data_IF_046891282843
#
_entry.id   IF_046891282843
#
_cell.length_a   1.000
_cell.length_b   1.000
_cell.length_c   1.000
_cell.angle_alpha   90.00
_cell.angle_beta   90.00
_cell.angle_gamma   90.00
#
_symmetry.space_group_name_H-M   'P 1'
#
loop_
_entity.id
_entity.type
_entity.pdbx_description
1 polymer ?
#
# COMPACT_ATOMS: atom_id res chain seq x y z
N UNK A 1 -16.76 4.79 9.93
CA UNK A 1 -16.34 5.54 8.37
C UNK A 1 -15.42 4.58 8.13
N UNK A 2 -15.00 4.00 6.36
CA UNK A 2 -14.24 3.80 6.13
C UNK A 2 -13.17 4.90 5.84
N UNK A 3 -11.84 4.65 5.90
CA UNK A 3 -10.36 5.01 6.12
C UNK A 3 -9.74 4.91 4.21
N UNK A 4 -9.37 6.51 3.83
CA UNK A 4 -8.46 6.14 2.64
C UNK A 4 -7.27 6.18 2.94
N UNK A 5 -6.40 5.51 2.20
CA UNK A 5 -4.49 5.95 2.29
C UNK A 5 -4.56 6.43 0.61
N UNK A 6 -4.10 7.42 0.41
CA UNK A 6 -3.21 7.87 -0.85
C UNK A 6 -1.88 7.13 -1.17
N UNK A 7 -1.49 5.97 -2.10
CA UNK A 7 0.09 5.64 -1.95
C UNK A 7 0.73 6.30 -2.91
N UNK A 8 1.52 7.47 -2.39
CA UNK A 8 2.37 7.77 -3.06
C UNK A 8 3.63 6.94 -4.41
N UNK A 9 4.10 6.14 -3.09
CA UNK A 9 4.89 4.81 -3.62
C UNK A 9 6.03 5.62 -4.39
N UNK A 10 6.70 5.33 -5.43
CA UNK A 10 7.66 5.74 -6.14
C UNK A 10 7.24 6.55 -7.07
N UNK A 11 5.68 7.00 -7.42
CA UNK A 11 5.57 7.98 -8.34
C UNK A 11 6.16 9.27 -8.12
N UNK A 12 6.31 9.78 -6.83
CA UNK A 12 7.27 11.15 -6.74
C UNK A 12 8.72 11.44 -7.32
N UNK A 13 9.08 10.15 -8.34
CA UNK A 13 10.26 9.89 -9.21
C UNK A 13 11.61 10.43 -8.42
N UNK A 14 11.81 11.03 -6.96
CA UNK A 14 12.76 11.92 -6.01
C UNK A 14 12.49 13.02 -6.42
N UNK A 15 11.36 13.69 -7.13
CA UNK A 15 11.08 15.19 -7.23
C UNK A 15 10.15 15.40 -5.75
N UNK A 16 11.19 15.57 -4.96
CA UNK A 16 10.86 16.78 -4.02
C UNK A 16 9.43 17.96 -4.10
N UNK A 17 9.12 18.72 -5.56
CA UNK A 17 8.05 19.51 -5.59
C UNK A 17 6.85 18.33 -6.16
N UNK A 18 7.72 17.72 -6.94
CA UNK A 18 6.36 16.48 -7.45
C UNK A 18 5.83 16.16 -5.84
N UNK A 19 6.37 15.38 -4.94
CA UNK A 19 5.78 15.00 -3.66
C UNK A 19 5.00 15.90 -2.75
N UNK A 20 4.97 17.15 -2.91
CA UNK A 20 4.59 18.24 -2.19
C UNK A 20 3.36 17.96 -3.04
N UNK A 21 3.30 18.39 -4.58
CA UNK A 21 2.10 18.54 -5.41
C UNK A 21 1.16 17.68 -5.28
N UNK A 22 1.54 16.13 -5.03
CA UNK A 22 0.91 14.74 -5.15
C UNK A 22 0.00 14.83 -3.45
N UNK A 23 1.03 15.13 -1.62
CA UNK A 23 0.50 15.76 -0.92
C UNK A 23 -0.44 16.34 -1.10
N UNK A 24 -0.54 17.75 -1.05
CA UNK A 24 -1.55 18.67 -1.50
C UNK A 24 -3.01 17.92 -2.11
N UNK A 25 -2.70 17.78 -3.42
CA UNK A 25 -3.81 17.18 -4.10
C UNK A 25 -4.44 15.89 -3.33
N UNK A 26 -3.59 14.92 -2.57
CA UNK A 26 -4.47 13.91 -2.05
C UNK A 26 -5.31 14.39 -1.13
N UNK A 27 -4.67 15.77 -0.17
CA UNK A 27 -5.37 15.66 0.91
C UNK A 27 -6.64 16.49 0.64
N UNK A 28 -6.57 17.64 -0.77
CA UNK A 28 -7.82 18.14 -1.42
C UNK A 28 -8.68 16.81 -1.54
N UNK A 29 -8.53 15.85 -2.20
CA UNK A 29 -9.26 14.62 -2.22
C UNK A 29 -9.70 13.97 -1.29
N UNK A 30 -9.42 14.68 0.09
CA UNK A 30 -9.83 14.44 1.13
C UNK A 30 -9.95 12.95 1.93
N UNK A 31 -8.40 12.36 2.00
CA UNK A 31 -8.21 11.15 2.00
C UNK A 31 -7.44 11.49 3.53
N UNK A 32 -7.78 10.06 4.17
CA UNK A 32 -7.16 9.89 5.99
C UNK A 32 -5.72 10.11 5.65
N UNK A 33 -4.82 9.06 4.92
CA UNK A 33 -3.76 8.85 4.86
C UNK A 33 -3.27 9.50 3.66
N UNK A 34 -1.57 9.88 3.75
CA UNK A 34 -0.75 9.76 2.39
C UNK A 34 0.55 9.06 3.15
N UNK A 35 0.81 8.39 1.82
CA UNK A 35 1.71 6.92 2.13
C UNK A 35 2.87 7.14 1.19
N UNK A 36 4.31 7.04 1.44
CA UNK A 36 5.56 6.98 0.82
C UNK A 36 6.39 5.67 1.40
N UNK A 37 6.96 5.61 0.61
CA UNK A 37 7.84 4.16 0.86
C UNK A 37 9.56 4.64 1.49
N UNK A 38 9.70 4.43 2.49
CA UNK A 38 11.18 4.90 3.35
C UNK A 38 12.47 2.99 2.76
N UNK A 39 12.05 3.52 1.30
CA UNK A 39 13.24 2.69 0.48
C UNK A 39 14.60 3.52 0.43
N UNK A 40 15.90 2.58 0.90
CA UNK A 40 16.84 2.95 0.14
C UNK A 40 17.83 1.74 -0.72
N UNK A 41 18.47 2.81 -1.57
CA UNK A 41 18.86 1.59 -2.53
C UNK A 41 19.88 1.15 -1.73
N UNK A 42 21.11 1.33 -1.01
CA UNK A 42 21.91 0.57 -0.31
C UNK A 42 21.32 -0.50 0.55
N UNK A 43 20.04 -0.79 0.86
CA UNK A 43 19.43 -2.04 1.41
C UNK A 43 18.96 -2.80 0.50
N UNK A 44 19.71 -2.87 -0.87
CA UNK A 44 19.04 -3.81 -1.79
C UNK A 44 20.29 -4.61 -1.71
N UNK A 45 19.56 -6.27 -1.60
CA UNK A 45 20.70 -7.37 -1.81
C UNK A 45 20.19 -7.90 -2.82
N UNK A 46 21.54 -8.06 -3.42
CA UNK A 46 21.62 -9.36 -4.49
C UNK A 46 21.20 -10.34 -4.37
N UNK A 47 20.40 -10.56 -5.34
CA UNK A 47 19.33 -12.56 -5.40
C UNK A 47 20.24 -12.92 -6.76
N UNK A 48 20.82 -13.67 -6.64
CA UNK A 48 21.21 -14.50 -8.16
C UNK A 48 20.14 -14.97 -8.86
N UNK A 49 18.95 -14.93 -8.43
CA UNK A 49 17.23 -15.67 -8.88
C UNK A 49 17.03 -14.33 -9.88
N UNK A 50 16.64 -13.68 -9.55
CA UNK A 50 16.69 -11.92 -10.31
C UNK A 50 17.40 -11.28 -11.30
N UNK A 51 18.77 -12.04 -11.89
CA UNK A 51 19.76 -10.97 -12.56
C UNK A 51 19.67 -11.81 -13.98
N UNK A 52 18.58 -12.92 -13.72
CA UNK A 52 18.35 -13.84 -15.27
C UNK A 52 16.96 -14.05 -15.16
N UNK A 53 16.31 -13.85 -14.40
CA UNK A 53 14.91 -14.05 -14.43
C UNK A 53 14.46 -15.81 -14.68
N UNK A 54 13.50 -16.37 -14.20
CA UNK A 54 12.83 -17.64 -14.77
C UNK A 54 11.82 -17.49 -15.64
N UNK A 55 11.67 -17.78 -16.82
CA UNK A 55 10.13 -18.17 -17.81
C UNK A 55 10.22 -19.70 -18.10
N UNK A 56 9.15 -20.17 -17.86
CA UNK A 56 8.57 -21.82 -17.88
C UNK A 56 7.99 -22.11 -18.63
N UNK A 57 7.36 -22.25 -19.93
CA UNK A 57 5.87 -22.34 -20.47
C UNK A 57 5.64 -21.17 -20.62
N UNK A 58 6.01 -20.39 -20.97
CA UNK A 58 5.44 -18.82 -21.48
C UNK A 58 5.14 -18.23 -20.17
N UNK A 59 5.73 -18.79 -19.15
CA UNK A 59 4.89 -18.31 -17.64
C UNK A 59 6.33 -17.69 -17.17
N UNK A 60 5.73 -16.01 -16.98
CA UNK A 60 7.35 -15.79 -15.92
C UNK A 60 7.33 -16.16 -14.21
N UNK A 61 7.39 -16.96 -14.28
CA UNK A 61 8.25 -17.91 -12.79
C UNK A 61 9.06 -16.79 -11.82
N UNK A 62 10.13 -16.06 -12.26
CA UNK A 62 11.04 -15.10 -11.51
C UNK A 62 11.28 -13.75 -12.38
N UNK A 63 10.66 -12.59 -12.01
CA UNK A 63 10.88 -11.60 -13.00
C UNK A 63 12.35 -11.11 -12.99
N UNK A 64 12.62 -10.92 -14.21
CA UNK A 64 14.40 -10.35 -14.31
C UNK A 64 14.59 -9.10 -13.77
N UNK A 65 15.04 -8.67 -12.83
CA UNK A 65 15.95 -7.36 -11.86
C UNK A 65 16.85 -7.70 -11.96
N UNK A 66 17.84 -7.66 -12.58
CA UNK A 66 19.27 -7.28 -12.12
C UNK A 66 19.92 -6.02 -11.13
N UNK A 67 20.29 -6.65 -10.18
CA UNK A 67 20.74 -6.09 -9.15
C UNK A 67 21.41 -4.57 -9.59
N UNK A 68 22.26 -4.25 -10.36
CA UNK A 68 23.36 -2.87 -11.09
C UNK A 68 22.06 -2.66 -11.55
N UNK A 69 21.07 -2.68 -12.19
CA UNK A 69 19.95 -1.60 -13.06
C UNK A 69 19.11 -1.21 -11.49
N UNK A 70 18.66 -2.34 -10.65
CA UNK A 70 17.28 -1.93 -10.02
C UNK A 70 18.28 -1.23 -8.49
N UNK A 71 19.86 -0.99 -8.45
CA UNK A 71 20.05 -0.22 -7.47
C UNK A 71 19.99 1.45 -8.44
N UNK A 72 20.42 1.42 -9.28
CA UNK A 72 20.73 2.84 -9.87
C UNK A 72 19.06 3.28 -10.36
N UNK A 73 18.40 2.80 -10.42
CA UNK A 73 17.16 3.16 -10.88
C UNK A 73 16.68 3.50 -9.05
N UNK A 74 16.36 2.91 -7.89
CA UNK A 74 16.07 3.30 -6.48
C UNK A 74 16.59 4.13 -6.06
N UNK A 75 18.34 4.56 -6.26
CA UNK A 75 19.11 5.36 -5.70
C UNK A 75 18.90 6.86 -6.27
N UNK A 76 17.68 7.14 -7.46
CA UNK A 76 17.16 8.11 -8.13
C UNK A 76 15.90 8.66 -7.38
N UNK A 77 15.31 7.37 -6.37
CA UNK A 77 14.16 7.53 -5.86
C UNK A 77 14.50 7.69 -4.03
N UNK A 78 15.50 7.61 -3.54
CA UNK A 78 16.40 7.63 -2.23
C UNK A 78 15.80 8.96 -1.62
N UNK A 79 14.73 8.40 -0.61
CA UNK A 79 14.16 9.54 0.31
C UNK A 79 15.41 9.40 1.70
N UNK A 80 16.32 11.00 1.70
CA UNK A 80 16.69 11.26 3.44
C UNK A 80 15.76 11.40 4.12
N UNK A 81 16.58 11.26 5.71
CA UNK A 81 15.75 11.78 6.42
C UNK A 81 15.12 13.24 6.25
N UNK A 82 15.70 13.93 6.22
CA UNK A 82 15.38 15.64 5.86
C UNK A 82 14.07 15.30 4.43
N UNK A 83 13.95 14.76 3.58
CA UNK A 83 13.20 14.56 2.64
C UNK A 83 11.74 13.85 3.11
N UNK A 84 12.03 12.97 4.22
CA UNK A 84 10.77 12.80 4.90
C UNK A 84 10.24 13.02 6.18
N UNK A 85 10.94 14.04 6.73
CA UNK A 85 10.58 14.81 7.68
C UNK A 85 9.71 15.91 6.96
N UNK A 86 10.13 16.40 5.82
CA UNK A 86 9.64 17.13 5.22
C UNK A 86 8.57 17.45 4.04
N UNK A 87 8.06 15.79 3.70
CA UNK A 87 6.60 15.12 3.82
C UNK A 87 5.91 14.88 5.27
N UNK A 88 6.34 14.33 6.53
CA UNK A 88 5.49 14.57 7.40
C UNK A 88 4.89 15.96 7.76
N UNK A 89 5.95 17.55 7.10
CA UNK A 89 5.72 18.37 7.61
C UNK A 89 4.76 19.11 7.06
N UNK A 90 4.58 18.34 5.58
CA UNK A 90 3.42 18.64 4.36
C UNK A 90 2.38 17.53 4.55
N UNK A 91 2.29 16.72 5.43
CA UNK A 91 0.89 16.21 5.80
C UNK A 91 0.33 16.90 6.82
N UNK A 92 1.08 17.59 7.98
CA UNK A 92 0.66 18.36 8.92
C UNK A 92 -0.23 19.44 8.43
N UNK A 93 0.76 20.29 7.64
CA UNK A 93 0.22 21.32 6.72
C UNK A 93 -1.20 21.01 6.27
N UNK A 94 -1.55 19.82 5.64
CA UNK A 94 -2.85 19.31 4.99
C UNK A 94 -3.26 19.05 5.38
N UNK A 95 -3.28 18.84 6.80
CA UNK A 95 -4.11 18.00 7.78
C UNK A 95 -4.68 16.80 7.78
N UNK A 96 -3.40 15.81 7.01
CA UNK A 96 -3.63 14.33 6.44
C UNK A 96 -3.01 13.83 7.27
N UNK A 97 -2.15 12.50 7.44
CA UNK A 97 -1.93 11.06 8.34
C UNK A 97 -0.47 10.81 8.12
N UNK A 98 0.68 11.61 8.04
CA UNK A 98 1.81 10.87 7.06
C UNK A 98 1.81 9.31 7.73
N UNK A 99 1.60 8.31 6.66
CA UNK A 99 2.47 7.35 6.73
C UNK A 99 3.61 6.57 5.50
N UNK A 100 4.77 6.24 5.76
CA UNK A 100 5.51 5.12 5.25
C UNK A 100 5.51 3.27 5.42
N UNK A 101 6.00 2.98 4.37
CA UNK A 101 6.52 1.50 4.74
C UNK A 101 7.44 1.19 4.66
N UNK A 102 7.90 0.16 5.90
CA UNK A 102 9.35 0.27 6.09
C UNK A 102 9.57 -1.10 5.37
N UNK A 103 10.98 -1.85 5.23
CA UNK A 103 11.66 -2.46 4.34
C UNK A 103 13.00 -2.57 4.89
N UNK A 104 13.57 -2.16 5.90
CA UNK A 104 14.79 -2.55 6.54
C UNK A 104 14.73 -2.22 7.98
N UNK A 105 15.31 -3.35 8.33
CA UNK A 105 15.27 -4.05 10.25
C UNK A 105 16.14 -2.64 10.63
N UNK A 106 17.30 -2.09 10.01
CA UNK A 106 18.14 -0.99 9.70
C UNK A 106 17.49 0.55 9.84
N UNK A 107 16.50 0.64 9.64
CA UNK A 107 16.07 1.77 9.48
C UNK A 107 15.37 1.97 10.59
N UNK A 108 14.72 1.00 11.10
CA UNK A 108 13.74 1.24 12.08
C UNK A 108 13.54 2.54 13.00
N UNK A 109 15.26 2.11 14.16
CA UNK A 109 15.36 3.29 14.45
C UNK A 109 15.02 4.35 14.36
N UNK A 110 15.55 5.14 13.05
CA UNK A 110 15.74 6.36 12.73
C UNK A 110 14.45 6.57 12.06
N UNK A 111 13.24 6.20 11.74
CA UNK A 111 11.98 6.00 11.37
C UNK A 111 10.68 6.20 12.63
N UNK A 112 11.40 5.78 13.18
CA UNK A 112 10.61 5.62 14.60
C UNK A 112 11.17 7.48 15.10
N UNK A 113 12.06 7.80 15.21
CA UNK A 113 12.37 8.88 15.79
C UNK A 113 11.21 9.94 15.04
N UNK A 114 10.87 9.81 13.57
CA UNK A 114 10.04 11.10 12.90
C UNK A 114 8.55 11.01 13.38
N UNK A 115 8.02 11.64 12.88
CA UNK A 115 6.66 11.79 13.22
C UNK A 115 5.54 10.74 12.66
N UNK A 116 5.68 10.01 12.11
CA UNK A 116 4.84 9.23 11.67
C UNK A 116 3.90 8.75 11.76
N UNK A 117 2.52 8.98 12.11
CA UNK A 117 1.23 8.15 12.49
C UNK A 117 1.36 6.54 11.92
N UNK A 118 1.55 6.16 11.01
CA UNK A 118 1.46 4.79 11.16
C UNK A 118 2.49 4.40 9.92
N UNK A 119 3.29 3.07 10.52
CA UNK A 119 4.21 2.13 9.76
C UNK A 119 3.07 1.19 8.73
N UNK A 120 3.65 1.19 7.49
CA UNK A 120 3.22 -0.24 6.71
C UNK A 120 4.55 -1.27 6.35
N UNK A 121 3.79 -2.59 6.15
CA UNK A 121 4.29 -3.48 5.95
C UNK A 121 4.14 -3.99 4.54
N UNK A 122 5.19 -4.17 3.97
CA UNK A 122 4.40 -4.76 2.53
C UNK A 122 4.50 -5.86 2.55
N UNK A 123 3.56 -6.73 1.56
CA UNK A 123 2.99 -7.68 1.57
C UNK A 123 4.07 -9.05 1.57
N UNK A 124 5.07 -9.07 0.91
CA UNK A 124 6.18 -9.86 0.59
C UNK A 124 6.85 -9.71 2.20
N UNK A 125 6.94 -8.90 2.70
CA UNK A 125 7.65 -8.62 4.06
C UNK A 125 6.28 -9.13 5.24
N UNK A 126 5.30 -9.60 5.05
CA UNK A 126 4.33 -10.31 5.64
C UNK A 126 4.60 -10.97 7.08
N UNK A 127 5.75 -12.31 6.76
CA UNK A 127 6.20 -13.51 7.02
C UNK A 127 7.94 -13.05 7.37
N UNK A 128 8.32 -11.84 7.39
CA UNK A 128 9.67 -11.09 7.90
C UNK A 128 9.44 -10.56 9.33
N UNK A 129 9.40 -11.68 9.93
CA UNK A 129 9.05 -12.07 11.58
C UNK A 129 10.15 -11.42 12.33
N UNK A 130 11.10 -11.40 12.04
CA UNK A 130 11.99 -9.60 12.84
C UNK A 130 11.73 -8.64 13.07
N UNK A 131 11.16 -8.34 11.24
CA UNK A 131 10.95 -6.92 11.21
C UNK A 131 9.56 -6.18 11.77
N UNK A 132 8.60 -7.86 11.89
CA UNK A 132 7.15 -7.34 12.70
C UNK A 132 7.77 -7.09 14.06
N UNK A 133 8.50 -8.20 14.91
CA UNK A 133 8.82 -7.85 15.98
C UNK A 133 9.06 -6.53 16.39
N UNK A 134 10.19 -6.04 15.73
CA UNK A 134 10.87 -4.72 15.63
C UNK A 134 9.93 -3.55 16.01
N UNK A 135 8.94 -3.67 14.57
CA UNK A 135 8.11 -2.82 14.05
C UNK A 135 7.16 -2.59 15.50
N UNK A 136 7.01 -4.11 16.15
CA UNK A 136 5.65 -3.98 17.22
C UNK A 136 6.32 -3.30 18.44
N UNK A 137 7.28 -3.31 18.36
CA UNK A 137 7.92 -2.68 19.57
C UNK A 137 7.55 -0.55 19.72
N UNK A 138 7.17 -0.42 18.47
CA UNK A 138 6.90 1.12 18.36
C UNK A 138 5.99 1.53 18.64
N UNK A 139 6.19 2.84 18.98
CA UNK A 139 4.87 3.09 19.14
C UNK A 139 3.20 3.56 17.86
N UNK A 140 3.88 3.32 16.98
CA UNK A 140 3.43 3.50 15.47
C UNK A 140 2.07 2.70 15.19
N UNK A 141 1.38 3.21 14.85
CA UNK A 141 0.29 2.24 14.63
C UNK A 141 0.43 1.33 13.39
N UNK A 142 0.35 0.09 13.09
CA UNK A 142 0.89 -0.66 11.91
C UNK A 142 -0.64 -1.05 11.07
N UNK A 143 0.23 -1.22 9.78
CA UNK A 143 -0.55 -2.16 8.85
C UNK A 143 0.05 -2.94 8.16
N UNK A 144 -0.23 -4.05 7.99
CA UNK A 144 0.29 -4.99 7.33
C UNK A 144 -0.71 -5.82 6.02
N UNK A 145 0.00 -5.78 5.06
CA UNK A 145 -0.40 -6.43 3.54
C UNK A 145 -0.24 -7.84 3.94
N UNK A 146 -1.09 -8.42 3.08
CA UNK A 146 -1.16 -10.16 3.10
C UNK A 146 -0.74 -10.69 1.52
N UNK A 147 -0.49 -9.44 0.73
CA UNK A 147 -0.73 -10.26 -1.22
C UNK A 147 0.38 -11.65 -1.30
N UNK A 148 0.19 -12.40 -1.73
CA UNK A 148 1.13 -13.73 -1.89
C UNK A 148 2.10 -14.56 -0.68
N UNK A 149 1.24 -13.82 0.31
CA UNK A 149 1.37 -14.68 1.75
C UNK A 149 0.46 -16.05 2.29
N UNK A 150 0.72 -16.63 2.58
CA UNK A 150 0.37 -18.10 2.90
C UNK A 150 -0.59 -18.22 4.09
N UNK A 151 -1.44 -18.28 4.30
CA UNK A 151 -2.86 -18.55 5.80
C UNK A 151 -1.40 -19.10 7.03
N UNK A 152 -0.67 -19.75 7.03
CA UNK A 152 0.12 -19.67 8.13
C UNK A 152 0.83 -18.86 8.73
N UNK A 153 1.58 -18.31 7.56
CA UNK A 153 2.46 -17.31 8.05
C UNK A 153 2.09 -16.07 8.43
N UNK A 154 0.31 -15.61 7.54
CA UNK A 154 -0.65 -14.58 8.29
C UNK A 154 -0.55 -14.80 10.03
N UNK A 155 -0.93 -15.92 10.14
CA UNK A 155 -1.64 -16.57 11.51
C UNK A 155 -0.09 -16.25 12.30
N UNK A 156 1.04 -16.61 11.76
CA UNK A 156 1.98 -16.35 12.66
C UNK A 156 2.39 -15.22 13.09
N UNK A 157 2.44 -14.32 12.36
CA UNK A 157 2.33 -13.13 12.29
C UNK A 157 1.20 -12.16 13.09
N UNK A 158 0.17 -12.79 13.04
CA UNK A 158 -0.89 -12.20 14.07
C UNK A 158 -0.48 -12.53 15.18
N UNK A 159 -0.01 -14.01 15.70
CA UNK A 159 0.37 -14.77 16.88
C UNK A 159 1.23 -13.49 17.73
N UNK A 160 2.42 -13.68 16.90
CA UNK A 160 3.32 -12.47 16.94
C UNK A 160 3.32 -11.44 17.92
N UNK A 161 2.44 -10.83 16.89
CA UNK A 161 1.33 -9.48 16.98
C UNK A 161 0.61 -9.36 18.25
N UNK A 162 -0.30 -10.63 18.45
CA UNK A 162 -1.06 -10.56 20.11
C UNK A 162 -0.18 -10.82 21.46
N UNK A 163 0.57 -11.43 21.25
CA UNK A 163 1.85 -12.07 22.00
C UNK A 163 2.60 -10.70 22.88
N UNK A 164 2.70 -9.65 21.89
CA UNK A 164 3.20 -8.11 21.90
C UNK A 164 2.30 -6.81 22.16
N UNK A 165 1.04 -7.41 22.35
CA UNK A 165 0.17 -6.43 23.01
C UNK A 165 0.28 -5.52 21.30
N UNK A 166 0.88 -5.74 20.31
CA UNK A 166 0.28 -4.58 19.22
C UNK A 166 -0.94 -4.80 18.58
N UNK A 167 -1.59 -3.71 18.42
CA UNK A 167 -2.96 -3.35 17.29
C UNK A 167 -2.13 -3.12 16.27
N UNK A 168 -2.92 -3.76 15.49
CA UNK A 168 -2.90 -3.49 13.66
C UNK A 168 -3.92 -4.02 13.18
N UNK A 169 -3.51 -3.53 11.50
CA UNK A 169 -4.78 -4.11 10.63
C UNK A 169 -4.29 -4.91 9.77
N UNK A 170 -4.51 -6.18 8.82
CA UNK A 170 -4.26 -6.49 7.78
C UNK A 170 -5.23 -5.52 6.71
N UNK A 171 -4.02 -5.81 5.58
CA UNK A 171 -4.57 -5.57 4.45
C UNK A 171 -4.71 -6.62 3.52
N UNK A 172 -6.01 -7.17 3.04
CA UNK A 172 -6.14 -7.90 1.68
C UNK A 172 -5.39 -7.02 0.60
N UNK A 173 -4.73 -8.22 -0.51
CA UNK A 173 -3.91 -7.76 -1.51
C UNK A 173 -3.85 -8.89 -2.01
N UNK A 174 -3.72 -8.45 -3.77
CA UNK A 174 -3.33 -9.00 -4.57
C UNK A 174 -2.04 -8.98 -5.51
N UNK A 175 -1.13 -9.66 -5.45
CA UNK A 175 0.07 -8.89 -6.07
C UNK A 175 0.17 -9.20 -7.50
N UNK A 176 -0.76 -8.79 -8.09
CA UNK A 176 -0.47 -8.78 -10.02
C UNK A 176 -0.87 -6.95 -10.33
N UNK A 177 -0.43 -6.79 -11.04
CA UNK A 177 -0.62 -5.48 -11.14
C UNK A 177 -0.58 -5.21 -12.87
N UNK A 178 -1.54 -4.62 -13.28
CA UNK A 178 -2.78 -4.57 -12.57
C UNK A 178 -3.86 -6.16 -12.37
N UNK A 179 -4.60 -5.93 -10.74
CA UNK A 179 -5.64 -7.08 -11.10
C UNK A 179 -6.46 -7.32 -11.56
N UNK A 180 -6.73 -8.60 -12.06
CA UNK A 180 -7.74 -8.80 -12.60
C UNK A 180 -9.01 -9.09 -11.55
N UNK A 181 -10.16 -8.51 -12.00
CA UNK A 181 -11.19 -8.06 -11.14
C UNK A 181 -11.37 -9.70 -10.68
N UNK A 182 -11.29 -10.47 -11.46
CA UNK A 182 -11.79 -12.82 -11.26
C UNK A 182 -10.86 -13.20 -10.16
N UNK A 183 -9.81 -12.15 -10.04
CA UNK A 183 -8.53 -12.72 -9.46
C UNK A 183 -8.80 -11.69 -8.02
N UNK A 184 -9.57 -11.07 -7.73
CA UNK A 184 -9.76 -10.00 -5.93
C UNK A 184 -10.41 -10.86 -4.99
N UNK A 185 -10.58 -12.18 -5.39
CA UNK A 185 -11.32 -12.96 -3.81
C UNK A 185 -11.06 -12.09 -2.54
N UNK A 186 -12.32 -11.45 -2.64
CA UNK A 186 -13.12 -10.39 -1.84
C UNK A 186 -13.14 -10.80 0.08
N UNK A 187 -13.61 -12.75 -0.33
CA UNK A 187 -13.79 -13.37 0.68
C UNK A 187 -12.99 -13.82 1.47
N UNK A 188 -11.19 -13.06 1.51
CA UNK A 188 -10.16 -13.07 1.78
C UNK A 188 -9.96 -11.82 3.34
N UNK A 189 -10.93 -10.83 2.86
CA UNK A 189 -11.21 -9.86 4.16
C UNK A 189 -11.93 -10.51 5.14
N UNK A 190 -13.13 -11.37 5.07
CA UNK A 190 -13.91 -12.00 6.15
C UNK A 190 -12.94 -13.24 6.83
N UNK A 191 -11.64 -13.66 6.17
CA UNK A 191 -11.29 -15.01 6.58
C UNK A 191 -9.99 -13.68 7.41
N UNK A 192 -9.80 -12.86 6.94
CA UNK A 192 -8.29 -11.82 7.73
C UNK A 192 -9.17 -11.29 9.07
N UNK A 193 -10.63 -11.04 9.41
CA UNK A 193 -11.10 -10.51 10.40
C UNK A 193 -11.02 -11.51 11.69
N UNK A 194 -10.82 -12.76 11.28
CA UNK A 194 -10.49 -13.82 12.24
C UNK A 194 -9.30 -13.30 12.85
N UNK A 195 -8.37 -13.17 12.66
CA UNK A 195 -6.68 -12.71 13.73
C UNK A 195 -6.81 -11.02 13.94
N UNK A 196 -8.17 -10.33 13.25
CA UNK A 196 -7.38 -8.47 13.87
C UNK A 196 -9.11 -8.13 14.04
N UNK A 197 -9.21 -6.80 14.26
CA UNK A 197 -10.51 -6.27 14.86
C UNK A 197 -10.66 -5.22 13.07
N UNK A 198 -9.76 -4.98 12.59
CA UNK A 198 -9.40 -4.17 11.95
C UNK A 198 -8.94 -4.75 10.32
N UNK A 199 -9.74 -4.62 9.19
CA UNK A 199 -9.20 -5.23 7.99
C UNK A 199 -9.35 -4.20 6.46
N UNK A 200 -8.75 -4.25 5.84
CA UNK A 200 -8.86 -3.37 4.44
C UNK A 200 -8.35 -4.30 3.25
N UNK A 201 -8.06 -3.26 2.33
CA UNK A 201 -7.66 -3.63 1.15
C UNK A 201 -6.56 -2.82 0.65
N UNK A 202 -5.18 -3.57 -0.02
CA UNK A 202 -4.31 -3.02 -0.90
C UNK A 202 -5.14 -2.92 -2.22
N UNK A 203 -5.83 -2.07 -2.92
CA UNK A 203 -6.57 -2.10 -4.38
C UNK A 203 -5.35 -1.99 -5.51
N UNK A 204 -5.06 -3.04 -5.98
CA UNK A 204 -4.02 -2.60 -7.27
C UNK A 204 -4.96 -3.16 -8.74
N UNK A 205 -6.39 -3.29 -8.64
CA UNK A 205 -6.85 -2.78 -9.89
C UNK A 205 -6.85 -1.71 -10.93
N UNK A 206 -7.35 -1.92 -12.29
CA UNK A 206 -6.75 -0.78 -13.50
C UNK A 206 -7.91 0.22 -13.35
N UNK A 207 -7.58 1.50 -12.36
CA UNK A 207 -8.20 2.25 -12.55
C UNK A 207 -9.29 2.94 -13.69
N UNK A 208 -8.22 2.87 -14.88
CA UNK A 208 -9.48 2.88 -16.52
C UNK A 208 -10.37 1.75 -16.80
N UNK A 209 -9.96 0.77 -16.56
CA UNK A 209 -11.10 -0.79 -16.64
C UNK A 209 -11.99 -0.34 -15.37
N UNK A 210 -11.24 -0.43 -14.42
CA UNK A 210 -12.71 -1.17 -13.08
C UNK A 210 -13.33 0.11 -12.64
N UNK A 211 -12.47 1.31 -12.25
CA UNK A 211 -12.59 3.05 -11.58
C UNK A 211 -12.20 2.03 -10.03
N UNK A 212 -13.37 2.74 -9.29
CA UNK A 212 -13.12 1.92 -7.91
C UNK A 212 -14.07 1.01 -7.49
N UNK A 213 -14.14 0.03 -8.47
CA UNK A 213 -15.68 -1.15 -7.98
C UNK A 213 -14.90 -2.01 -7.05
N UNK A 214 -13.51 -2.54 -7.45
CA UNK A 214 -12.95 -3.29 -6.57
C UNK A 214 -12.64 -2.42 -4.68
N UNK A 215 -12.44 -1.42 -4.39
CA UNK A 215 -12.67 -1.18 -3.60
C UNK A 215 -13.26 -0.64 -2.95
N UNK A 216 -14.67 -0.42 -3.50
CA UNK A 216 -16.14 -0.25 -3.37
C UNK A 216 -16.83 -1.47 -2.76
N UNK A 217 -16.48 -2.42 -3.43
CA UNK A 217 -17.09 -3.63 -3.16
C UNK A 217 -16.16 -4.64 -2.00
N UNK A 218 -14.72 -4.14 -1.45
CA UNK A 218 -14.30 -4.49 -0.63
C UNK A 218 -14.76 -3.83 0.57
N UNK A 219 -15.68 -2.74 0.95
CA UNK A 219 -16.53 -2.00 1.89
C UNK A 219 -17.38 -2.79 2.22
N UNK A 220 -17.86 -3.48 1.16
CA UNK A 220 -19.52 -4.40 1.27
C UNK A 220 -18.93 -5.87 2.39
N UNK A 221 -17.72 -6.43 2.20
CA UNK A 221 -16.92 -7.55 2.87
C UNK A 221 -16.18 -7.13 4.17
N UNK A 222 -16.44 -5.69 4.45
CA UNK A 222 -15.99 -5.38 5.64
C UNK A 222 -14.83 -4.27 5.31
N UNK A 223 -14.52 -3.90 4.63
CA UNK A 223 -12.68 -3.67 4.54
C UNK A 223 -13.62 -2.12 5.31
N UNK A 224 -12.24 -1.95 6.50
CA UNK A 224 -12.55 -0.46 6.80
C UNK A 224 -11.42 0.60 6.46
N UNK A 225 -10.54 0.03 5.57
CA UNK A 225 -9.32 0.93 5.17
C UNK A 225 -8.84 0.28 3.74
N UNK A 226 -8.48 1.13 2.97
CA UNK A 226 -8.17 1.34 1.51
C UNK A 226 -7.40 1.66 1.23
N UNK A 227 -6.38 1.14 0.74
CA UNK A 227 -5.40 1.57 0.21
C UNK A 227 -5.15 1.67 -1.48
N UNK A 228 -4.69 3.01 -1.89
CA UNK A 228 -4.87 3.00 -3.68
C UNK A 228 -3.36 3.89 -3.53
N UNK A 229 -3.20 3.18 -4.86
CA UNK A 229 -2.20 4.06 -5.56
C UNK A 229 -2.32 5.71 -6.16
N UNK A 230 -1.44 6.35 -5.95
CA UNK A 230 -1.79 7.72 -6.31
C UNK A 230 -0.83 8.55 -7.30
N UNK A 231 -1.26 9.35 -8.46
CA UNK A 231 -0.60 9.84 -8.88
C UNK A 231 -1.26 10.84 -10.01
N UNK A 232 -0.80 12.46 -10.01
CA UNK A 232 -1.26 13.73 -10.29
C UNK A 232 -0.21 13.61 -12.17
N UNK A 233 0.27 12.65 -12.23
CA UNK A 233 1.34 12.29 -13.65
C UNK A 233 0.36 11.34 -14.57
N UNK A 234 0.34 11.67 -15.74
CA UNK A 234 0.17 10.58 -16.83
C UNK A 234 0.59 9.24 -16.64
N UNK A 235 0.31 7.88 -16.72
CA UNK A 235 0.14 6.75 -16.23
C UNK A 235 1.51 6.08 -16.54
N UNK A 236 2.09 6.50 -18.05
CA UNK A 236 3.24 6.38 -18.59
C UNK A 236 4.40 6.94 -18.21
N UNK A 237 4.34 8.00 -16.89
CA UNK A 237 4.98 9.06 -16.42
C UNK A 237 5.47 8.46 -14.70
N UNK A 238 5.11 7.31 -14.38
CA UNK A 238 5.63 6.45 -13.29
C UNK A 238 5.36 4.91 -13.28
N UNK A 239 6.13 4.88 -12.67
CA UNK A 239 6.27 2.48 -12.61
C UNK A 239 4.77 2.31 -12.31
N UNK A 240 4.30 2.78 -11.10
CA UNK A 240 2.95 2.14 -10.85
C UNK A 240 1.47 3.30 -11.36
N UNK A 241 1.87 3.76 -12.74
CA UNK A 241 0.57 4.67 -12.91
C UNK A 241 -0.28 3.32 -13.48
N UNK A 242 -0.25 2.28 -14.34
CA UNK A 242 -1.10 1.54 -14.57
C UNK A 242 -2.42 1.10 -13.37
N UNK A 243 -1.78 1.01 -12.23
CA UNK A 243 -2.99 1.07 -10.91
C UNK A 243 -3.18 2.51 -10.60
N UNK A 244 -2.38 3.23 -10.46
CA UNK A 244 -2.85 4.54 -9.57
C UNK A 244 -3.96 5.50 -10.13
N UNK A 245 -4.56 5.89 -9.37
CA UNK A 245 -5.82 6.79 -9.60
C UNK A 245 -5.46 7.78 -9.69
N UNK A 246 -6.05 8.99 -10.77
CA UNK A 246 -5.69 10.18 -10.70
C UNK A 246 -6.69 11.02 -9.72
N UNK A 247 -6.53 11.88 -9.72
CA UNK A 247 -7.13 13.11 -8.45
C UNK A 247 -8.64 13.18 -8.40
N UNK A 248 -9.24 13.32 -9.78
CA UNK A 248 -10.74 12.66 -10.02
C UNK A 248 -11.38 11.94 -9.45
N UNK A 249 -10.43 10.57 -9.56
CA UNK A 249 -11.04 8.95 -9.24
C UNK A 249 -10.53 9.06 -7.39
N UNK A 250 -9.87 9.55 -7.05
CA UNK A 250 -9.40 9.41 -5.75
C UNK A 250 -10.21 10.26 -4.93
N UNK A 251 -10.79 11.62 -5.27
CA UNK A 251 -11.92 12.18 -4.78
C UNK A 251 -13.48 11.93 -5.11
N UNK A 252 -13.60 11.00 -5.49
CA UNK A 252 -14.86 10.18 -6.31
C UNK A 252 -14.44 8.99 -5.15
N UNK A 253 -13.26 8.06 -5.23
CA UNK A 253 -13.42 6.93 -4.19
C UNK A 253 -13.78 7.17 -2.85
N UNK A 254 -13.43 8.67 -2.19
CA UNK A 254 -13.51 9.12 -1.11
C UNK A 254 -14.77 9.72 -0.88
N UNK A 255 -15.13 10.00 -2.08
CA UNK A 255 -17.16 10.40 -1.33
C UNK A 255 -17.53 8.99 -1.17
N UNK A 256 -17.49 8.15 -2.62
CA UNK A 256 -18.34 6.99 -2.69
C UNK A 256 -17.94 6.39 -1.46
N UNK A 257 -16.56 6.45 -1.06
CA UNK A 257 -16.64 5.30 0.34
C UNK A 257 -17.02 5.65 1.97
N UNK A 258 -17.77 6.86 2.02
CA UNK A 258 -18.37 7.89 3.01
C UNK A 258 -20.01 6.95 2.67
N UNK A 259 -20.64 7.25 1.68
CA UNK A 259 -22.06 6.52 1.45
C UNK A 259 -22.44 5.32 2.31
N UNK A 260 -23.89 5.07 2.74
CA UNK A 260 -24.15 4.06 3.11
C UNK A 260 -23.91 2.78 2.54
N UNK A 261 -23.69 1.52 2.95
CA UNK A 261 -23.86 0.07 2.06
C UNK A 261 -25.27 -0.18 1.78
N UNK A 262 -26.58 0.16 1.44
CA UNK A 262 -27.16 0.13 0.51
C UNK A 262 -27.11 0.75 -0.62
N UNK A 263 -26.61 2.05 -0.48
CA UNK A 263 -25.99 2.90 -1.70
C UNK A 263 -25.46 2.01 -2.36
N UNK A 264 -24.24 1.58 -2.03
CA UNK A 264 -23.18 0.89 -2.88
C UNK A 264 -23.35 -0.55 -3.44
N UNK A 265 -23.93 -0.78 -2.40
CA UNK A 265 -24.83 -2.22 -3.21
C UNK A 265 -25.47 -1.70 -4.41
N UNK A 266 -26.07 -1.05 -4.44
CA UNK A 266 -27.14 -0.41 -5.29
C UNK A 266 -26.67 -0.48 -7.10
N UNK A 267 -25.04 0.15 -6.36
CA UNK A 267 -24.26 0.27 -7.81
C UNK A 267 -23.69 -1.14 -8.61
N UNK A 268 -23.49 -2.13 -7.86
CA UNK A 268 -23.10 -3.11 -8.26
C UNK A 268 -24.67 -3.97 -8.78
N UNK A 269 -25.73 -3.70 -8.29
CA UNK A 269 -27.03 -4.19 -8.83
C UNK A 269 -27.44 -3.76 -10.25
N UNK A 270 -26.86 -2.06 -10.64
CA UNK A 270 -27.18 -1.67 -11.86
C UNK A 270 -26.25 -1.92 -12.78
N UNK A 271 -24.96 -2.25 -12.36
CA UNK A 271 -23.77 -3.21 -13.56
C UNK A 271 -23.92 -4.59 -13.47
N UNK A 272 -25.03 -5.32 -13.08
CA UNK A 272 -24.95 -6.74 -13.35
C UNK A 272 -23.81 -7.63 -13.14
N UNK A 273 -23.72 -7.16 -11.64
CA UNK A 273 -21.99 -7.80 -11.33
C UNK A 273 -22.52 -8.29 -10.15
N UNK A 274 -23.33 -8.78 -10.00
CA UNK A 274 -23.85 -9.51 -8.73
C UNK A 274 -25.26 -10.66 -9.98
#
# INVERSE_FOLDING_TARGET
MTKIIAELCQNHNGDKNLMSDMVAAAAEAGVDYVKIQSMQSKDLTKRPRFERGLIESDITKVIKRPFRTEYNRLRKLDLSLENQNYFIELCIKYKVKPMTTVFSLNRIKELDKLNFDTFKVASFDCSSYKLIEQLAKTKKNLIISTGGTYLREIKETAEILKKLKKKFTFLHCISIYPTPLKEANLNRIELLKKFTKTVGISDHSSPEKNGNDLSLAAILYGAKIIERHFTILKKDKTRDGVVSVNFNQLKTLVSQSKENIISIKKRFKKKKMY
#
